data_IF_175360217920
#
_entry.id   IF_175360217920
#
_cell.length_a   1.000
_cell.length_b   1.000
_cell.length_c   1.000
_cell.angle_alpha   90.00
_cell.angle_beta   90.00
_cell.angle_gamma   90.00
#
_symmetry.space_group_name_H-M   'P 1'
#
loop_
_entity.id
_entity.type
_entity.pdbx_description
1 polymer ?
#
# COMPACT_ATOMS: atom_id res chain seq x y z
N UNK A 1 -20.93 12.64 -60.13
CA UNK A 1 -21.72 13.52 -59.33
C UNK A 1 -23.23 12.49 -59.16
N UNK A 2 -23.57 11.73 -59.77
CA UNK A 2 -25.01 11.14 -60.07
C UNK A 2 -24.94 10.15 -58.93
N UNK A 3 -24.08 9.11 -58.71
CA UNK A 3 -24.00 8.23 -57.66
C UNK A 3 -23.95 8.97 -55.96
N UNK A 4 -23.79 10.35 -55.73
CA UNK A 4 -24.04 10.66 -54.44
C UNK A 4 -25.54 10.97 -54.34
N UNK A 5 -25.96 11.51 -55.55
CA UNK A 5 -27.65 12.25 -55.49
C UNK A 5 -28.69 10.81 -55.33
N UNK A 6 -28.08 9.89 -55.58
CA UNK A 6 -28.94 8.90 -55.39
C UNK A 6 -28.86 8.15 -54.54
N UNK A 7 -27.90 7.73 -53.36
CA UNK A 7 -27.67 7.98 -52.20
C UNK A 7 -28.52 8.72 -51.62
N UNK A 8 -28.38 9.71 -51.36
CA UNK A 8 -29.19 10.92 -51.09
C UNK A 8 -30.29 11.00 -50.97
N UNK A 9 -31.01 10.45 -51.91
CA UNK A 9 -32.60 10.21 -52.27
C UNK A 9 -33.42 9.21 -51.73
N UNK A 10 -32.55 8.09 -51.91
CA UNK A 10 -32.58 6.89 -51.05
C UNK A 10 -32.62 7.33 -49.59
N UNK A 11 -31.71 7.89 -48.91
CA UNK A 11 -31.93 7.93 -47.60
C UNK A 11 -33.10 8.94 -46.69
N UNK A 12 -33.47 9.84 -47.67
CA UNK A 12 -34.62 10.68 -47.61
C UNK A 12 -36.02 9.71 -47.86
N UNK A 13 -36.09 8.70 -48.84
CA UNK A 13 -36.77 7.71 -48.66
C UNK A 13 -36.88 6.89 -47.78
N UNK A 14 -36.16 6.99 -46.88
CA UNK A 14 -36.74 5.58 -46.04
C UNK A 14 -35.71 5.90 -44.25
N UNK A 15 -35.67 7.25 -44.52
CA UNK A 15 -35.35 8.02 -43.32
C UNK A 15 -35.14 7.29 -41.80
N UNK A 16 -35.86 6.41 -41.46
CA UNK A 16 -36.62 5.52 -40.31
C UNK A 16 -35.00 4.40 -40.26
N UNK A 17 -35.78 3.43 -41.48
CA UNK A 17 -34.08 3.00 -41.39
C UNK A 17 -32.82 3.15 -41.67
N UNK A 18 -32.63 4.21 -41.95
CA UNK A 18 -31.55 4.80 -42.54
C UNK A 18 -30.83 5.51 -40.62
N UNK A 19 -32.05 6.01 -40.24
CA UNK A 19 -31.58 6.11 -39.02
C UNK A 19 -31.31 5.11 -37.71
N UNK A 20 -31.74 3.94 -38.01
CA UNK A 20 -32.20 2.82 -36.64
C UNK A 20 -30.53 2.55 -37.56
N UNK A 21 -29.88 2.05 -38.48
CA UNK A 21 -29.33 2.04 -38.96
C UNK A 21 -27.54 2.49 -38.88
N UNK A 22 -27.85 3.91 -38.58
CA UNK A 22 -26.85 4.77 -38.36
C UNK A 22 -26.76 5.02 -36.96
N UNK A 23 -27.53 4.75 -36.11
CA UNK A 23 -27.79 4.72 -34.61
C UNK A 23 -26.97 3.00 -34.22
N UNK A 24 -27.26 2.39 -34.91
CA UNK A 24 -26.41 0.73 -34.88
C UNK A 24 -25.16 1.10 -34.93
N UNK A 25 -24.77 1.38 -36.31
CA UNK A 25 -23.24 1.45 -36.04
C UNK A 25 -22.74 2.43 -35.12
N UNK A 26 -23.08 3.77 -35.00
CA UNK A 26 -22.72 4.39 -33.95
C UNK A 26 -22.13 4.43 -32.30
N UNK A 27 -23.34 3.23 -32.13
CA UNK A 27 -23.59 2.95 -30.89
C UNK A 27 -22.42 1.66 -30.90
N UNK A 28 -22.33 0.92 -31.77
CA UNK A 28 -21.00 -0.34 -31.58
C UNK A 28 -19.52 0.54 -31.63
N UNK A 29 -19.50 1.64 -32.55
CA UNK A 29 -18.33 2.16 -32.46
C UNK A 29 -18.20 2.95 -30.88
N UNK A 30 -19.23 3.91 -30.23
CA UNK A 30 -18.78 4.39 -29.03
C UNK A 30 -18.43 3.21 -27.81
N UNK A 31 -19.56 1.96 -28.22
CA UNK A 31 -19.30 0.93 -27.04
C UNK A 31 -17.88 0.32 -27.20
N UNK A 32 -16.85 0.08 -28.32
CA UNK A 32 -16.09 0.05 -28.54
C UNK A 32 -14.73 1.05 -27.76
N UNK A 33 -15.54 2.49 -28.21
CA UNK A 33 -14.54 3.27 -27.73
C UNK A 33 -14.43 3.96 -26.00
N UNK A 34 -15.57 3.38 -25.18
CA UNK A 34 -15.96 3.33 -24.01
C UNK A 34 -14.54 2.11 -23.88
N UNK A 35 -15.23 0.50 -24.20
CA UNK A 35 -14.70 -0.57 -23.95
C UNK A 35 -12.97 -0.40 -23.54
N UNK A 36 -12.10 0.07 -24.86
CA UNK A 36 -10.93 0.23 -25.21
C UNK A 36 -10.88 1.61 -23.80
N UNK A 37 -11.24 2.50 -23.53
CA UNK A 37 -10.91 3.76 -23.12
C UNK A 37 -10.67 3.43 -21.24
N UNK A 38 -11.49 2.31 -20.45
CA UNK A 38 -11.98 1.61 -19.23
C UNK A 38 -10.93 0.89 -19.05
N UNK A 39 -10.89 -0.13 -20.71
CA UNK A 39 -9.38 -0.75 -20.33
C UNK A 39 -7.81 0.00 -20.20
N UNK A 40 -7.86 0.85 -20.65
CA UNK A 40 -6.67 1.97 -20.65
C UNK A 40 -6.66 2.56 -19.64
N UNK A 41 -7.50 2.88 -18.97
CA UNK A 41 -7.62 3.55 -17.72
C UNK A 41 -7.26 2.55 -16.54
N UNK A 42 -8.06 1.81 -16.60
CA UNK A 42 -7.77 0.44 -15.62
C UNK A 42 -6.25 0.24 -15.50
N UNK A 43 -5.69 0.09 -16.65
CA UNK A 43 -4.33 -0.85 -16.90
C UNK A 43 -3.15 0.38 -16.19
N UNK A 44 -3.74 2.06 -16.45
CA UNK A 44 -2.73 2.74 -16.05
C UNK A 44 -2.63 3.07 -14.66
N UNK A 45 -4.22 2.73 -13.40
CA UNK A 45 -4.49 3.01 -12.84
C UNK A 45 -3.80 2.27 -11.86
N UNK A 46 -3.63 0.61 -12.32
CA UNK A 46 -2.87 -0.06 -11.60
C UNK A 46 -1.64 0.07 -11.74
N UNK A 47 -1.13 0.01 -12.78
CA UNK A 47 0.39 1.06 -12.83
C UNK A 47 0.81 2.08 -12.33
N UNK A 48 -0.26 2.90 -11.90
CA UNK A 48 0.46 3.98 -11.01
C UNK A 48 -0.15 3.70 -9.21
N UNK A 49 -0.59 2.66 -9.03
CA UNK A 49 -0.77 2.24 -7.68
C UNK A 49 0.81 1.16 -7.47
N UNK A 50 1.85 0.79 -8.08
CA UNK A 50 3.02 -0.03 -8.08
C UNK A 50 3.89 0.58 -8.66
N UNK A 51 3.65 2.11 -9.01
CA UNK A 51 4.94 2.52 -9.16
C UNK A 51 5.85 3.07 -7.87
N UNK A 52 4.77 3.55 -7.10
CA UNK A 52 5.55 4.25 -5.90
C UNK A 52 6.29 2.37 -4.51
N UNK A 53 5.94 1.28 -5.17
CA UNK A 53 6.87 0.32 -4.62
C UNK A 53 7.72 -0.19 -5.16
N UNK A 54 9.02 -0.91 -4.62
CA UNK A 54 9.98 -1.14 -5.06
C UNK A 54 9.46 -2.45 -5.91
N UNK A 55 9.38 -2.14 -7.57
CA UNK A 55 9.07 -3.29 -8.15
C UNK A 55 9.60 -4.48 -8.21
N UNK A 56 11.10 -4.48 -7.84
CA UNK A 56 12.21 -5.38 -7.75
C UNK A 56 12.01 -6.15 -6.26
N UNK A 57 11.13 -5.60 -5.84
CA UNK A 57 11.29 -6.08 -4.26
C UNK A 57 10.51 -7.29 -3.83
N UNK A 58 11.02 -8.67 -3.06
CA UNK A 58 10.76 -10.00 -2.77
C UNK A 58 10.38 -9.81 -1.84
N UNK A 59 8.87 -10.25 -1.40
CA UNK A 59 8.53 -10.25 -0.21
C UNK A 59 8.62 -12.00 0.20
N UNK A 60 8.70 -12.50 1.39
CA UNK A 60 9.46 -13.56 1.84
C UNK A 60 8.28 -13.65 3.28
N UNK A 61 7.23 -14.32 3.14
CA UNK A 61 6.29 -14.89 4.32
C UNK A 61 6.21 -16.14 4.76
N UNK A 62 6.39 -16.28 6.35
CA UNK A 62 6.56 -17.70 6.79
C UNK A 62 5.33 -18.97 6.36
N UNK A 63 5.61 -19.80 5.90
CA UNK A 63 4.50 -20.75 5.77
C UNK A 63 4.24 -21.67 6.74
N UNK A 64 3.13 -23.27 6.01
CA UNK A 64 3.65 -24.09 7.10
C UNK A 64 4.69 -24.96 6.15
N UNK A 65 4.98 -26.28 7.05
CA UNK A 65 5.63 -27.18 7.18
C UNK A 65 4.87 -28.29 6.21
N UNK A 66 5.47 -28.98 5.39
CA UNK A 66 4.74 -29.90 4.37
C UNK A 66 5.06 -31.01 4.11
N UNK A 67 6.34 -31.32 5.00
CA UNK A 67 6.97 -32.45 5.35
C UNK A 67 7.25 -33.01 7.36
N UNK A 68 7.34 -34.39 7.05
CA UNK A 68 7.88 -34.54 8.72
C UNK A 68 8.99 -34.22 9.12
N UNK A 69 9.15 -33.98 9.99
CA UNK A 69 10.96 -33.81 10.42
C UNK A 69 10.80 -34.04 11.76
N UNK A 70 11.59 -35.10 12.01
CA UNK A 70 11.97 -35.66 13.48
C UNK A 70 10.77 -35.77 14.51
N UNK A 71 9.49 -36.94 14.36
CA UNK A 71 8.59 -36.92 14.29
C UNK A 71 7.61 -35.74 15.02
N UNK A 72 8.37 -34.61 14.30
CA UNK A 72 7.25 -33.66 14.55
C UNK A 72 6.19 -33.53 12.98
N UNK A 73 4.83 -33.08 13.18
CA UNK A 73 3.66 -33.20 12.06
C UNK A 73 3.99 -32.48 11.23
N UNK A 74 3.04 -32.53 9.78
CA UNK A 74 2.88 -31.63 9.10
C UNK A 74 2.01 -30.77 9.50
N UNK A 75 1.88 -29.46 8.49
CA UNK A 75 0.62 -28.78 8.63
C UNK A 75 1.60 -27.44 10.05
N UNK A 76 2.44 -27.34 10.26
CA UNK A 76 2.88 -26.39 11.42
C UNK A 76 3.31 -25.23 10.95
N UNK A 77 2.57 -23.81 12.19
CA UNK A 77 3.13 -22.69 11.27
C UNK A 77 4.36 -22.39 11.21
N UNK A 78 5.02 -21.93 10.27
CA UNK A 78 6.29 -21.63 10.76
C UNK A 78 6.35 -19.80 10.93
N UNK A 79 7.48 -19.41 12.05
CA UNK A 79 7.50 -17.75 12.10
C UNK A 79 9.00 -17.34 11.89
N UNK A 80 8.95 -16.57 11.60
CA UNK A 80 10.54 -16.13 11.28
C UNK A 80 10.75 -15.06 12.70
N UNK A 81 12.25 -15.07 13.14
CA UNK A 81 12.51 -14.92 14.09
C UNK A 81 13.47 -13.54 14.02
N UNK A 82 13.91 -13.24 14.76
CA UNK A 82 15.22 -12.03 14.58
C UNK A 82 16.46 -12.54 13.65
N UNK A 83 16.82 -13.32 14.88
CA UNK A 83 17.98 -14.94 14.00
C UNK A 83 17.95 -14.79 13.01
N UNK A 84 16.67 -14.61 12.12
CA UNK A 84 16.23 -15.41 10.84
C UNK A 84 17.11 -14.01 9.74
N UNK A 85 16.51 -12.79 10.28
CA UNK A 85 16.51 -11.95 9.43
C UNK A 85 18.28 -11.81 9.73
N UNK A 86 18.80 -11.52 11.24
CA UNK A 86 20.27 -11.64 11.23
C UNK A 86 21.43 -12.26 10.12
N UNK A 87 20.71 -13.41 10.31
CA UNK A 87 21.25 -14.90 9.20
C UNK A 87 21.38 -14.38 8.00
N UNK A 88 19.81 -13.95 7.24
CA UNK A 88 19.92 -13.52 5.71
C UNK A 88 20.36 -12.16 5.35
N UNK A 89 21.03 -11.41 6.81
CA UNK A 89 22.14 -10.02 6.16
C UNK A 89 23.50 -10.56 6.39
N UNK A 90 23.90 -11.36 6.92
CA UNK A 90 25.37 -11.89 6.83
C UNK A 90 25.24 -13.11 6.02
N UNK A 91 24.40 -13.75 5.12
CA UNK A 91 24.28 -14.90 4.49
C UNK A 91 24.29 -14.15 2.96
N UNK A 92 23.23 -13.37 2.79
CA UNK A 92 23.17 -12.92 1.44
C UNK A 92 24.03 -12.08 0.77
N UNK A 93 24.16 -11.84 -0.64
CA UNK A 93 24.85 -10.55 -1.39
C UNK A 93 23.55 -10.59 -2.62
N UNK A 94 24.45 -9.19 -3.04
CA UNK A 94 23.40 -8.72 -3.95
C UNK A 94 21.91 -8.18 -3.55
N UNK A 95 21.90 -7.67 -2.81
CA UNK A 95 20.48 -7.33 -2.12
C UNK A 95 20.85 -5.59 -2.18
N UNK A 96 19.85 -4.48 -2.48
CA UNK A 96 20.21 -3.09 -2.24
C UNK A 96 19.77 -2.79 -0.83
N UNK A 97 18.48 -3.03 -0.47
CA UNK A 97 17.75 -3.17 0.76
C UNK A 97 17.63 -4.75 1.10
N UNK A 98 17.35 -4.66 2.51
CA UNK A 98 17.06 -5.87 3.34
C UNK A 98 15.89 -5.61 4.20
N UNK A 99 14.86 -5.78 4.49
CA UNK A 99 14.07 -5.00 5.39
C UNK A 99 13.15 -6.00 6.01
N UNK A 100 12.82 -6.25 7.45
CA UNK A 100 11.94 -7.33 8.32
C UNK A 100 10.46 -6.24 8.60
N UNK A 101 9.62 -6.88 8.59
CA UNK A 101 8.29 -5.96 9.05
C UNK A 101 7.27 -7.39 9.81
N UNK A 102 7.02 -6.58 10.70
CA UNK A 102 5.79 -7.57 11.70
C UNK A 102 5.03 -6.46 11.58
N UNK A 103 3.09 -7.16 10.85
CA UNK A 103 2.23 -6.56 11.02
C UNK A 103 1.08 -7.21 12.46
N UNK A 104 0.88 -6.04 12.91
CA UNK A 104 0.26 -6.62 14.78
C UNK A 104 -1.43 -6.83 13.74
N UNK A 105 -1.88 -7.83 13.93
CA UNK A 105 -2.89 -8.28 13.08
C UNK A 105 -3.96 -7.48 14.60
N UNK A 106 -5.15 -6.77 13.25
CA UNK A 106 -6.40 -6.02 14.09
C UNK A 106 -5.84 -4.73 14.54
N UNK A 107 -6.85 -3.42 14.59
CA UNK A 107 -6.66 -2.35 14.98
C UNK A 107 -6.40 -2.48 16.33
N UNK A 108 -5.32 -1.42 16.74
CA UNK A 108 -4.53 -1.43 17.92
C UNK A 108 -5.09 -0.04 18.10
N UNK A 109 -5.56 0.27 19.97
CA UNK A 109 -6.29 1.10 20.79
C UNK A 109 -5.30 1.95 20.90
N UNK A 110 -5.10 3.43 19.87
CA UNK A 110 -4.14 4.69 19.81
C UNK A 110 -4.48 5.83 20.41
N UNK A 111 -3.91 5.82 21.91
CA UNK A 111 -4.59 7.33 23.01
C UNK A 111 -4.11 8.03 22.70
N UNK A 112 -4.28 9.56 23.29
CA UNK A 112 -3.66 10.38 23.96
C UNK A 112 -4.60 11.39 24.06
N UNK A 113 -4.59 11.68 25.62
CA UNK A 113 -5.65 11.74 26.92
C UNK A 113 -6.39 11.30 26.97
N UNK A 114 -7.61 11.98 26.32
CA UNK A 114 -9.13 11.73 26.26
C UNK A 114 -9.76 10.85 25.41
N UNK A 115 -8.90 11.48 23.88
CA UNK A 115 -8.86 10.36 22.92
C UNK A 115 -8.11 9.73 22.55
N UNK A 116 -9.43 8.30 21.54
CA UNK A 116 -9.12 6.84 21.73
C UNK A 116 -9.55 6.78 20.30
N UNK A 117 -8.18 5.88 19.34
CA UNK A 117 -9.37 5.39 18.34
C UNK A 117 -8.47 3.91 18.04
N UNK A 118 -8.59 3.64 16.85
CA UNK A 118 -8.07 2.05 16.10
C UNK A 118 -7.39 2.66 15.20
N UNK A 119 -6.46 2.05 14.84
CA UNK A 119 -4.99 2.08 13.84
C UNK A 119 -4.12 0.89 13.77
N UNK A 120 -3.78 0.60 12.66
CA UNK A 120 -2.69 -0.20 12.38
C UNK A 120 -1.16 -0.03 12.99
N UNK A 121 -0.99 -1.07 13.37
CA UNK A 121 0.80 -1.16 13.95
C UNK A 121 1.81 -2.07 12.97
N UNK A 122 2.62 -1.50 12.45
CA UNK A 122 3.22 -2.13 11.86
C UNK A 122 5.42 -1.74 12.64
N UNK A 123 5.67 -3.20 13.53
CA UNK A 123 6.98 -2.86 13.56
C UNK A 123 7.83 -3.48 11.92
N UNK A 124 8.91 -2.42 12.83
CA UNK A 124 9.86 -2.09 10.86
C UNK A 124 11.47 -2.17 11.16
N UNK A 125 11.90 -2.19 9.93
CA UNK A 125 13.58 -2.26 10.23
C UNK A 125 13.77 -0.72 9.48
N UNK A 126 14.76 -0.24 9.74
CA UNK A 126 15.40 1.00 8.94
C UNK A 126 15.54 0.67 7.36
N UNK A 127 15.35 -0.09 6.81
CA UNK A 127 15.66 -0.32 4.99
C UNK A 127 13.61 -0.03 4.99
N UNK A 128 13.00 -0.93 5.45
CA UNK A 128 12.00 -0.76 4.97
C UNK A 128 11.02 0.83 4.04
N UNK A 129 11.49 1.53 4.99
CA UNK A 129 11.59 2.81 4.44
C UNK A 129 12.02 2.96 2.59
N UNK A 130 12.73 2.27 2.44
CA UNK A 130 13.48 2.75 0.97
C UNK A 130 12.59 1.63 0.15
N UNK A 131 11.94 0.44 0.61
CA UNK A 131 11.57 -0.79 0.13
C UNK A 131 9.72 -0.27 -0.54
N UNK A 132 9.51 0.27 0.39
CA UNK A 132 7.95 0.80 0.26
C UNK A 132 7.50 2.26 0.15
N UNK A 133 9.11 2.89 -0.29
CA UNK A 133 9.33 4.36 -0.82
C UNK A 133 8.14 5.03 0.50
N UNK A 134 8.54 4.79 1.20
CA UNK A 134 7.82 5.84 2.61
C UNK A 134 8.33 7.35 2.90
N UNK A 135 7.74 8.47 2.43
CA UNK A 135 7.75 9.58 2.05
C UNK A 135 7.90 10.58 4.03
N UNK A 136 8.78 10.83 4.31
CA UNK A 136 9.06 11.45 5.78
C UNK A 136 8.79 13.27 5.61
N UNK A 137 7.55 13.09 5.86
CA UNK A 137 7.14 14.66 6.47
C UNK A 137 7.86 15.50 6.93
N UNK A 138 7.70 15.14 7.82
CA UNK A 138 8.22 15.70 9.17
C UNK A 138 8.63 15.09 9.96
N UNK A 139 10.03 15.31 10.85
CA UNK A 139 10.84 14.59 12.13
C UNK A 139 12.21 13.87 11.03
N UNK A 140 11.86 12.51 11.44
CA UNK A 140 13.33 11.76 11.14
C UNK A 140 12.09 10.20 11.14
N UNK A 141 13.16 9.28 10.33
CA UNK A 141 12.74 7.77 10.11
C UNK A 141 13.53 6.69 11.06
N UNK A 142 12.44 5.74 11.32
CA UNK A 142 13.19 4.89 12.10
C UNK A 142 15.18 4.36 11.69
N UNK A 143 15.59 4.20 12.65
CA UNK A 143 17.42 4.20 12.28
C UNK A 143 17.41 2.77 12.90
N UNK A 144 18.72 2.42 12.71
CA UNK A 144 19.42 1.07 14.03
C UNK A 144 19.21 1.35 15.08
N UNK A 145 20.23 2.68 15.56
CA UNK A 145 20.08 2.51 17.42
C UNK A 145 18.78 2.89 17.64
N UNK A 146 17.50 2.92 16.85
CA UNK A 146 16.57 2.57 17.79
C UNK A 146 15.80 1.70 17.79
N UNK A 147 16.14 0.38 16.75
CA UNK A 147 16.21 -0.80 16.73
C UNK A 147 17.03 -1.52 18.03
N UNK A 148 18.17 -0.87 17.96
CA UNK A 148 19.35 -1.59 18.48
C UNK A 148 19.14 -1.71 20.50
N UNK A 149 18.48 0.14 20.45
CA UNK A 149 18.43 0.28 21.96
C UNK A 149 16.79 0.07 22.23
N UNK A 150 16.00 -0.91 21.73
CA UNK A 150 14.26 -0.93 21.54
C UNK A 150 14.19 -0.10 22.29
N UNK A 151 13.88 1.07 21.25
CA UNK A 151 13.69 2.65 22.06
C UNK A 151 12.04 2.72 21.99
N UNK A 152 11.45 3.33 22.60
CA UNK A 152 9.97 3.39 22.23
C UNK A 152 9.49 4.84 21.18
N UNK A 153 9.77 4.44 20.35
CA UNK A 153 9.59 5.52 19.04
C UNK A 153 8.70 5.33 17.98
N UNK A 154 8.11 6.12 17.79
CA UNK A 154 6.68 5.70 16.54
C UNK A 154 6.95 6.89 15.48
N UNK A 155 6.75 6.79 14.44
CA UNK A 155 6.45 7.36 13.31
C UNK A 155 4.88 7.36 13.29
N UNK A 156 4.45 8.40 12.62
CA UNK A 156 2.89 8.27 12.43
C UNK A 156 2.12 8.68 11.15
N UNK A 157 1.36 8.11 10.40
CA UNK A 157 0.76 8.69 9.39
C UNK A 157 0.00 9.83 9.27
N UNK A 158 0.13 10.53 8.03
CA UNK A 158 -0.49 12.15 8.17
C UNK A 158 -1.61 12.20 8.76
N UNK A 159 -3.09 11.21 8.69
CA UNK A 159 -4.37 10.98 8.90
C UNK A 159 -4.48 10.58 10.68
N UNK A 160 -3.15 9.89 11.19
CA UNK A 160 -2.94 10.06 12.34
C UNK A 160 -2.42 11.61 13.16
N UNK A 161 -1.38 12.12 12.57
CA UNK A 161 -1.21 13.24 13.20
C UNK A 161 -1.89 14.12 13.35
N UNK A 162 -3.03 14.24 11.85
CA UNK A 162 -4.30 15.17 11.87
C UNK A 162 -5.65 15.18 12.89
N UNK A 163 -5.51 13.98 13.71
CA UNK A 163 -6.60 13.13 14.65
C UNK A 163 -6.07 13.63 15.75
N UNK A 164 -4.89 13.42 16.40
CA UNK A 164 -4.35 13.81 17.30
C UNK A 164 -3.82 14.67 17.77
N UNK A 165 -3.09 15.77 16.55
CA UNK A 165 -2.21 16.80 16.53
C UNK A 165 -2.99 17.65 15.34
N UNK A 166 -4.15 18.19 15.46
CA UNK A 166 -4.51 19.02 14.66
C UNK A 166 -3.75 20.50 14.34
N UNK A 167 -2.67 21.09 15.14
CA UNK A 167 -2.11 21.83 14.78
C UNK A 167 -0.77 21.36 14.30
N UNK A 168 -0.55 20.22 13.53
CA UNK A 168 0.87 19.67 13.75
C UNK A 168 2.04 19.57 14.46
N UNK A 169 1.58 19.65 15.90
CA UNK A 169 2.52 20.00 16.75
C UNK A 169 2.68 18.02 17.43
N UNK A 170 3.23 17.39 16.34
CA UNK A 170 3.56 15.76 16.82
C UNK A 170 4.48 15.22 17.74
N UNK A 171 5.90 16.07 16.84
CA UNK A 171 6.58 15.99 16.86
C UNK A 171 7.20 16.03 18.58
N UNK A 172 7.61 14.72 19.30
CA UNK A 172 8.79 14.67 20.49
C UNK A 172 7.20 14.47 21.47
N UNK A 173 6.17 14.40 21.02
CA UNK A 173 4.93 14.16 21.78
C UNK A 173 4.61 12.30 22.02
N UNK A 174 3.94 12.61 23.35
CA UNK A 174 3.93 10.88 23.15
C UNK A 174 2.39 10.31 22.80
N UNK A 175 2.41 9.32 22.41
CA UNK A 175 0.99 8.84 22.36
C UNK A 175 1.18 7.33 22.92
N UNK A 176 0.11 6.77 23.42
CA UNK A 176 -0.35 5.16 24.15
C UNK A 176 -0.59 4.22 23.39
N UNK A 177 -0.16 3.36 22.88
CA UNK A 177 -0.30 2.19 22.06
C UNK A 177 -0.69 1.19 22.54
N UNK A 178 -2.08 0.66 22.64
CA UNK A 178 -2.06 -0.71 23.54
C UNK A 178 -1.29 -0.18 25.27
N UNK A 179 -1.41 0.49 25.79
CA UNK A 179 -1.12 1.31 27.39
C UNK A 179 0.59 1.37 27.24
N UNK A 180 1.17 1.33 25.89
CA UNK A 180 2.96 1.17 25.65
C UNK A 180 2.81 2.71 25.47
N UNK A 181 3.60 3.65 26.43
CA UNK A 181 4.06 5.07 25.58
C UNK A 181 5.26 5.05 24.90
N UNK A 182 5.19 5.80 23.49
CA UNK A 182 5.85 6.07 22.76
C UNK A 182 5.98 7.40 22.39
N UNK A 183 7.39 7.69 22.02
CA UNK A 183 7.27 9.17 21.77
C UNK A 183 7.69 9.35 20.06
N UNK A 184 6.21 10.17 19.64
CA UNK A 184 6.57 10.55 18.03
C UNK A 184 7.85 11.51 17.71
N UNK A 185 8.64 10.43 16.59
CA UNK A 185 9.54 11.27 16.12
C UNK A 185 9.78 11.30 14.53
N UNK A 186 8.42 11.22 13.99
CA UNK A 186 7.99 11.51 12.47
C UNK A 186 6.62 11.20 12.22
N UNK A 187 6.36 12.20 11.22
CA UNK A 187 5.26 11.88 10.01
C UNK A 187 5.76 11.33 8.98
N UNK A 188 4.86 10.22 8.23
CA UNK A 188 4.52 9.89 7.01
C UNK A 188 3.82 9.56 6.11
N UNK A 189 3.85 10.02 5.04
CA UNK A 189 2.86 9.72 4.05
C UNK A 189 3.31 8.46 3.29
N UNK A 190 2.26 8.15 3.01
CA UNK A 190 2.49 6.81 1.87
C UNK A 190 1.19 7.13 1.01
N UNK A 191 1.53 6.53 -0.54
CA UNK A 191 0.94 6.49 -1.76
C UNK A 191 0.54 5.04 -1.94
N UNK A 192 0.51 4.64 -0.88
CA UNK A 192 -0.48 3.13 -0.84
C UNK A 192 -2.16 3.84 -0.09
N UNK A 193 -2.70 2.36 -0.22
CA UNK A 193 -3.89 2.06 0.34
C UNK A 193 -3.96 3.05 1.50
N UNK A 194 -5.97 3.74 1.35
CA UNK A 194 -6.22 4.44 3.06
C UNK A 194 -5.48 3.64 4.31
N UNK A 195 -5.20 2.28 4.01
CA UNK A 195 -4.86 1.54 5.19
C UNK A 195 -3.56 1.80 5.43
N UNK A 196 -2.42 2.22 4.15
CA UNK A 196 -1.54 1.91 5.13
C UNK A 196 -0.82 3.25 5.08
N UNK A 197 -1.58 4.64 4.93
CA UNK A 197 -1.79 5.69 5.19
C UNK A 197 -2.12 5.93 7.04
N UNK A 198 -3.11 5.10 7.42
CA UNK A 198 -3.60 4.72 8.50
C UNK A 198 -2.78 4.36 9.51
N UNK A 199 -1.85 3.77 10.04
CA UNK A 199 -0.52 3.48 10.61
C UNK A 199 0.23 4.21 11.32
N UNK A 200 0.64 3.09 12.13
CA UNK A 200 1.80 3.81 12.87
C UNK A 200 3.16 2.72 12.18
N UNK A 201 4.41 3.22 12.19
CA UNK A 201 5.12 2.54 12.38
C UNK A 201 6.14 2.46 14.23
N UNK A 202 6.71 1.35 14.19
CA UNK A 202 7.94 1.07 15.34
C UNK A 202 8.85 0.18 15.08
N UNK A 203 9.74 0.90 15.83
CA UNK A 203 11.51 -0.20 15.18
C UNK A 203 10.76 -1.83 15.68
N UNK A 204 11.06 -2.70 15.35
CA UNK A 204 10.73 -4.12 15.20
C UNK A 204 11.98 -4.41 16.59
N UNK A 205 11.09 -5.30 17.12
CA UNK A 205 12.62 -5.41 18.47
C UNK A 205 11.73 -7.04 19.14
#
# INVERSE_FOLDING_TARGET
MEFFSEIWETIKRHKLRTAITGFSVGWGIFLIVVLLSVGNGLGNGVKDQFKDDAINSIWISPGSTSIPYQGLAVDRSLRFENRDYEWLRENLSNYEYLCARFDQWGSQDVALGTKSTGYSLKGVTPDYRFVENTEVLQGRYINEADVDNTRKVALIGKPVQEFFFPNNDALGKRLVVNGISYTVIGVFYDNGGDNEKRMLHIPIT
#
